data_IF_352408166327
#
_entry.id   IF_352408166327
#
_cell.length_a   1.000
_cell.length_b   1.000
_cell.length_c   1.000
_cell.angle_alpha   90.00
_cell.angle_beta   90.00
_cell.angle_gamma   90.00
#
_symmetry.space_group_name_H-M   'P 1'
#
loop_
_entity.id
_entity.type
_entity.pdbx_description
1 polymer ?
#
# COMPACT_ATOMS: atom_id res chain seq x y z
N UNK A 1 -17.46 13.61 -17.65
CA UNK A 1 -16.64 13.47 -16.09
C UNK A 1 -15.34 12.77 -15.86
N UNK A 2 -14.41 13.03 -16.07
CA UNK A 2 -13.11 12.25 -15.69
C UNK A 2 -13.20 11.81 -13.81
N UNK A 3 -13.81 10.24 -13.67
CA UNK A 3 -13.69 10.25 -12.03
C UNK A 3 -12.45 9.70 -12.08
N UNK A 4 -11.21 9.60 -12.14
CA UNK A 4 -10.18 8.60 -12.16
C UNK A 4 -10.11 9.06 -10.59
N UNK A 5 -9.78 8.11 -9.60
CA UNK A 5 -9.09 8.40 -8.36
C UNK A 5 -9.94 8.30 -7.60
N UNK A 6 -11.41 8.37 -8.15
CA UNK A 6 -12.83 8.90 -7.24
C UNK A 6 -12.95 7.45 -6.48
N UNK A 7 -13.25 7.43 -5.21
CA UNK A 7 -14.25 6.18 -4.46
C UNK A 7 -15.47 5.45 -5.22
N UNK A 8 -15.74 4.61 -5.74
CA UNK A 8 -16.98 4.14 -5.89
C UNK A 8 -17.48 3.38 -5.37
N UNK A 9 -17.04 3.00 -4.32
CA UNK A 9 -17.08 1.89 -3.56
C UNK A 9 -18.80 2.05 -2.70
N UNK A 10 -19.53 1.08 -3.36
CA UNK A 10 -20.71 0.84 -2.76
C UNK A 10 -22.13 1.69 -3.96
N UNK A 11 -21.29 2.74 -4.83
CA UNK A 11 -22.22 3.26 -6.23
C UNK A 11 -23.13 2.06 -6.36
N UNK A 12 -24.43 2.76 -6.34
CA UNK A 12 -25.72 2.13 -7.09
C UNK A 12 -25.32 2.23 -9.21
N UNK A 13 -25.15 0.99 -10.24
CA UNK A 13 -25.62 1.45 -11.52
C UNK A 13 -24.05 1.21 -12.09
N UNK A 14 -22.90 1.09 -11.47
CA UNK A 14 -21.75 0.87 -11.97
C UNK A 14 -20.79 -0.63 -12.34
N UNK A 15 -21.14 -0.70 -13.33
CA UNK A 15 -20.20 -1.57 -13.85
C UNK A 15 -18.89 -2.06 -13.38
N UNK A 16 -17.97 -2.97 -12.38
CA UNK A 16 -17.00 -3.16 -11.99
C UNK A 16 -15.92 -3.63 -13.32
N UNK A 17 -16.68 -3.89 -13.93
CA UNK A 17 -15.94 -4.51 -15.15
C UNK A 17 -15.12 -3.68 -16.41
N UNK A 18 -16.12 -2.45 -16.53
CA UNK A 18 -16.03 -1.24 -16.79
C UNK A 18 -15.19 0.17 -16.43
N UNK A 19 -14.88 -0.01 -15.39
CA UNK A 19 -14.52 1.41 -14.37
C UNK A 19 -13.49 1.18 -13.38
N UNK A 20 -13.00 -0.38 -12.93
CA UNK A 20 -12.32 -1.04 -12.07
C UNK A 20 -11.04 -1.29 -12.94
N UNK A 21 -10.12 -0.90 -12.70
CA UNK A 21 -8.90 -1.23 -13.18
C UNK A 21 -7.96 -2.24 -12.91
N UNK A 22 -8.39 -2.25 -11.29
CA UNK A 22 -7.57 -3.49 -10.98
C UNK A 22 -8.55 -4.64 -11.05
N UNK A 23 -9.21 -4.85 -11.37
CA UNK A 23 -9.60 -5.96 -11.93
C UNK A 23 -8.85 -7.25 -13.11
N UNK A 24 -7.45 -6.23 -13.63
CA UNK A 24 -7.02 -6.72 -14.03
C UNK A 24 -5.70 -7.90 -13.47
N UNK A 25 -6.13 -7.40 -12.13
CA UNK A 25 -4.73 -8.55 -11.13
C UNK A 25 -5.46 -10.06 -11.23
N UNK A 26 -6.83 -10.20 -11.04
CA UNK A 26 -7.03 -11.27 -11.17
C UNK A 26 -6.66 -12.80 -12.49
N UNK A 27 -6.12 -11.65 -13.32
CA UNK A 27 -5.54 -12.40 -14.61
C UNK A 27 -4.19 -12.55 -14.73
N UNK A 28 -3.60 -11.98 -13.60
CA UNK A 28 -1.91 -12.06 -14.11
C UNK A 28 -1.73 -13.53 -13.54
N UNK A 29 -0.84 -13.64 -14.42
CA UNK A 29 0.09 -15.23 -13.83
C UNK A 29 1.47 -15.21 -12.85
N UNK A 30 1.37 -15.70 -11.72
CA UNK A 30 2.80 -15.53 -10.67
C UNK A 30 2.60 -14.32 -10.17
N UNK A 31 3.68 -13.93 -9.33
CA UNK A 31 3.92 -13.02 -8.40
C UNK A 31 3.75 -11.80 -8.71
N UNK A 32 2.30 -10.95 -7.99
CA UNK A 32 2.14 -9.41 -8.34
C UNK A 32 2.37 -9.44 -7.15
N UNK A 33 3.18 -7.98 -7.30
CA UNK A 33 3.66 -6.95 -6.56
C UNK A 33 2.58 -5.60 -6.18
N UNK A 34 2.38 -4.99 -5.21
CA UNK A 34 1.92 -3.61 -4.60
C UNK A 34 2.19 -3.40 -3.66
N UNK A 35 1.38 -2.20 -2.79
CA UNK A 35 2.37 -1.12 -1.77
C UNK A 35 0.72 -1.78 -0.62
N UNK A 36 1.84 -1.72 0.58
CA UNK A 36 0.81 -1.17 1.99
C UNK A 36 1.31 -0.05 2.28
N UNK A 37 0.27 0.96 3.06
CA UNK A 37 0.63 2.07 3.50
C UNK A 37 0.38 1.31 5.21
N UNK A 38 1.28 1.46 6.17
CA UNK A 38 1.22 1.94 7.31
C UNK A 38 1.49 2.54 8.59
N UNK A 39 1.37 2.06 9.52
CA UNK A 39 2.30 3.31 10.67
C UNK A 39 3.63 3.07 10.71
N UNK A 40 4.16 3.97 11.80
CA UNK A 40 5.72 3.93 11.84
C UNK A 40 6.31 3.09 12.83
N UNK A 41 5.10 2.16 13.55
CA UNK A 41 5.48 1.07 14.00
C UNK A 41 5.25 -0.57 12.86
N UNK A 42 5.02 -0.48 11.55
CA UNK A 42 4.81 -1.08 10.91
C UNK A 42 2.90 -1.92 10.79
N UNK A 43 2.19 -1.13 12.07
CA UNK A 43 1.40 -1.93 11.89
C UNK A 43 0.09 -1.13 10.82
N UNK A 44 -0.93 -1.99 10.76
CA UNK A 44 -1.86 -1.11 9.60
C UNK A 44 -2.65 -0.11 10.44
N UNK A 45 -3.29 0.90 9.34
CA UNK A 45 -3.83 2.01 9.86
C UNK A 45 -5.07 1.68 10.65
N UNK A 46 -5.46 0.90 9.80
CA UNK A 46 -6.91 0.70 10.12
C UNK A 46 -7.07 -0.83 10.05
N UNK A 47 -6.56 -1.26 11.36
CA UNK A 47 -6.75 -3.26 11.26
C UNK A 47 -7.52 -4.04 12.19
N UNK A 48 -8.03 -4.81 11.41
CA UNK A 48 -8.64 -5.88 12.30
C UNK A 48 -7.51 -6.76 12.80
N UNK A 49 -7.16 -6.99 14.22
CA UNK A 49 -6.28 -7.01 14.54
C UNK A 49 -4.59 -7.08 14.43
N UNK A 50 -3.89 -7.54 15.25
CA UNK A 50 -1.93 -6.99 15.13
C UNK A 50 -1.54 -7.66 13.65
N UNK A 51 -1.35 -7.30 13.23
CA UNK A 51 -0.74 -7.26 11.47
C UNK A 51 0.37 -6.42 11.47
N UNK A 52 1.34 -6.68 11.39
CA UNK A 52 2.36 -5.85 11.43
C UNK A 52 3.51 -6.25 10.10
N UNK A 53 3.52 -5.64 9.38
CA UNK A 53 4.15 -5.63 7.89
C UNK A 53 5.48 -5.29 7.76
N UNK A 54 6.57 -6.08 8.96
CA UNK A 54 8.23 -5.75 8.93
C UNK A 54 8.53 -6.45 7.87
N UNK A 55 9.79 -6.27 6.92
CA UNK A 55 10.27 -6.76 5.84
C UNK A 55 10.36 -8.82 6.17
N UNK A 56 10.27 -9.01 5.21
CA UNK A 56 10.61 -10.46 5.33
C UNK A 56 9.31 -11.57 5.53
N UNK A 57 8.35 -10.98 6.32
CA UNK A 57 7.20 -11.73 6.42
C UNK A 57 6.52 -11.81 6.08
N UNK A 58 6.01 -13.00 5.87
CA UNK A 58 4.25 -13.44 5.54
C UNK A 58 3.28 -13.37 6.32
N UNK A 59 2.29 -12.88 5.87
CA UNK A 59 1.23 -12.47 6.45
C UNK A 59 -0.41 -13.29 6.11
N UNK A 60 -0.74 -13.72 6.87
CA UNK A 60 -2.66 -14.39 6.27
C UNK A 60 -3.55 -14.49 7.14
N UNK A 61 -4.44 -13.81 6.51
CA UNK A 61 -6.01 -13.79 6.91
C UNK A 61 -7.20 -14.56 6.36
N UNK A 62 -7.20 -15.63 6.65
CA UNK A 62 -7.99 -16.70 5.84
C UNK A 62 -9.35 -16.51 5.81
N UNK A 63 -9.83 -15.72 6.90
CA UNK A 63 -11.56 -14.75 7.12
C UNK A 63 -12.07 -13.55 6.67
N UNK A 64 -10.94 -12.90 5.48
CA UNK A 64 -10.90 -11.62 4.58
C UNK A 64 -12.17 -11.75 3.97
N UNK A 65 -12.33 -10.59 4.10
CA UNK A 65 -14.32 -9.95 3.59
C UNK A 65 -13.92 -10.08 2.15
N UNK A 66 -14.97 -11.06 1.51
CA UNK A 66 -15.08 -11.14 -0.15
C UNK A 66 -16.09 -10.36 -0.40
N UNK A 67 -16.77 -9.60 0.20
CA UNK A 67 -17.73 -8.48 -0.29
C UNK A 67 -16.80 -7.47 -0.70
N UNK A 68 -16.81 -6.84 -2.32
CA UNK A 68 -16.37 -6.06 -2.81
C UNK A 68 -17.41 -4.71 -2.28
N UNK A 69 -18.12 -4.58 -2.20
CA UNK A 69 -18.92 -3.20 -1.09
C UNK A 69 -18.52 -2.92 0.08
N UNK A 70 -17.26 -3.41 0.26
CA UNK A 70 -17.29 -2.61 1.86
C UNK A 70 -15.75 -2.50 1.70
N UNK A 71 -15.14 -1.39 1.56
CA UNK A 71 -14.07 -0.77 1.34
C UNK A 71 -12.87 -1.10 1.92
N UNK A 72 -12.93 -0.80 3.20
CA UNK A 72 -12.07 -1.29 4.52
C UNK A 72 -12.18 -3.09 5.07
N UNK A 73 -13.01 -3.67 4.36
CA UNK A 73 -13.25 -4.70 5.26
C UNK A 73 -12.20 -5.75 5.48
N UNK A 74 -12.65 -6.63 6.83
CA UNK A 74 -11.25 -7.76 6.78
C UNK A 74 -10.64 -8.40 5.91
N UNK A 75 -9.53 -8.16 6.37
CA UNK A 75 -8.06 -8.74 5.12
C UNK A 75 -7.24 -7.65 5.19
N UNK A 76 -6.21 -8.18 4.43
CA UNK A 76 -5.08 -7.60 4.22
C UNK A 76 -5.34 -6.24 2.84
N UNK A 77 -5.45 -5.25 2.81
CA UNK A 77 -5.86 -4.50 2.69
C UNK A 77 -4.59 -3.51 1.34
N UNK A 78 -4.70 -3.76 -0.12
CA UNK A 78 -3.55 -3.52 -0.21
C UNK A 78 -3.93 -2.36 -1.12
N UNK A 79 -2.98 -1.40 -1.84
CA UNK A 79 -3.14 -0.49 -2.87
C UNK A 79 -2.07 -0.49 -3.71
N UNK A 80 -2.55 0.53 -5.04
CA UNK A 80 -1.45 1.09 -6.16
C UNK A 80 -0.58 2.22 -5.33
N UNK A 81 0.52 2.12 -5.70
CA UNK A 81 1.74 3.08 -5.54
C UNK A 81 0.81 5.25 -5.37
N UNK A 82 -0.22 5.00 -6.03
CA UNK A 82 -0.60 6.38 -6.45
C UNK A 82 -1.49 6.32 -5.45
N UNK A 83 -2.21 5.66 -4.58
CA UNK A 83 -3.21 5.21 -3.78
C UNK A 83 -2.47 5.80 -2.51
N UNK A 84 -1.08 4.76 -2.10
CA UNK A 84 -0.36 4.71 -1.19
C UNK A 84 0.13 6.59 -0.75
N UNK A 85 0.03 6.85 -1.74
CA UNK A 85 1.00 8.29 -1.71
C UNK A 85 0.52 9.56 -1.51
N UNK A 86 -0.94 9.50 -1.93
CA UNK A 86 -1.95 10.19 -1.78
C UNK A 86 -2.80 9.75 -0.39
N UNK A 87 -2.90 9.09 0.36
CA UNK A 87 -3.72 8.45 1.47
C UNK A 87 -2.01 8.67 2.62
N UNK A 88 -1.46 9.08 2.38
CA UNK A 88 0.19 8.79 3.29
C UNK A 88 0.20 10.38 4.12
N UNK A 89 0.11 10.18 5.06
CA UNK A 89 0.60 11.16 6.60
C UNK A 89 2.12 11.17 6.85
N UNK A 90 2.33 12.03 7.80
CA UNK A 90 3.59 12.20 8.49
C UNK A 90 3.62 10.93 9.60
N UNK A 91 4.36 10.19 9.52
CA UNK A 91 4.90 9.37 10.14
C UNK A 91 4.68 8.07 9.61
N UNK A 92 3.70 7.59 8.87
CA UNK A 92 3.48 6.38 8.02
C UNK A 92 4.87 6.14 6.80
N UNK A 93 4.46 4.94 6.89
CA UNK A 93 5.81 4.01 6.04
C UNK A 93 4.86 3.23 4.71
N UNK A 94 5.89 3.03 3.68
CA UNK A 94 5.39 2.58 2.39
C UNK A 94 5.83 1.48 1.92
N UNK A 95 5.28 0.16 2.40
CA UNK A 95 5.39 -1.36 2.21
C UNK A 95 5.65 -1.47 0.31
N UNK A 96 6.88 -2.23 -0.03
CA UNK A 96 6.08 -3.50 -0.97
C UNK A 96 6.09 -4.85 -0.59
N UNK A 97 5.00 -5.09 -1.39
CA UNK A 97 4.24 -6.80 -0.93
C UNK A 97 4.27 -7.59 -2.24
N UNK A 98 3.75 -8.85 -2.55
CA UNK A 98 3.84 -10.07 -2.90
C UNK A 98 2.94 -11.08 -2.63
N UNK A 99 2.37 -11.03 -3.29
CA UNK A 99 0.68 -12.00 -3.53
C UNK A 99 0.48 -12.75 -4.95
N UNK A 100 -0.24 -13.42 -4.94
CA UNK A 100 -0.81 -13.97 -6.14
C UNK A 100 -2.52 -13.68 -6.73
N UNK A 101 -2.76 -14.09 -8.10
CA UNK A 101 -3.63 -14.14 -8.06
C UNK A 101 -4.77 -14.70 -6.90
N UNK A 102 -4.32 -15.74 -6.94
CA UNK A 102 -5.39 -16.83 -6.18
C UNK A 102 -5.62 -16.17 -4.49
N UNK A 103 -4.53 -15.57 -4.27
CA UNK A 103 -4.83 -14.56 -2.80
C UNK A 103 -5.77 -13.71 -2.54
N UNK A 104 -6.59 -13.05 -3.51
CA UNK A 104 -7.54 -12.12 -3.69
C UNK A 104 -8.57 -12.10 -3.03
N UNK A 105 -9.50 -11.54 -2.08
CA UNK A 105 -10.44 -11.84 -1.43
C UNK A 105 -11.50 -10.93 -2.26
N UNK A 106 -10.98 -9.70 -2.44
CA UNK A 106 -12.14 -8.54 -3.14
C UNK A 106 -11.44 -7.78 -3.91
N UNK A 107 -11.71 -7.12 -4.77
CA UNK A 107 -11.48 -5.84 -5.43
C UNK A 107 -12.47 -4.85 -5.20
N UNK A 108 -12.74 -4.11 -4.16
CA UNK A 108 -13.63 -2.76 -4.43
C UNK A 108 -13.42 -1.80 -5.35
N UNK A 109 -14.08 -0.75 -5.19
CA UNK A 109 -14.28 0.37 -6.62
C UNK A 109 -13.37 1.39 -5.65
N UNK A 110 -12.54 1.46 -4.94
CA UNK A 110 -12.20 2.65 -3.77
C UNK A 110 -10.28 2.78 -4.30
N UNK A 111 -9.90 1.78 -4.93
CA UNK A 111 -8.56 2.18 -5.38
C UNK A 111 -7.39 0.97 -4.62
N UNK A 112 -8.49 0.04 -3.52
CA UNK A 112 -7.78 -0.95 -2.58
C UNK A 112 -8.29 -2.02 -3.09
N UNK A 113 -7.59 -2.97 -2.55
CA UNK A 113 -8.44 -4.52 -2.72
C UNK A 113 -7.69 -5.76 -1.69
N UNK A 114 -8.51 -6.12 -1.18
CA UNK A 114 -8.26 -7.33 -0.29
C UNK A 114 -7.77 -8.64 -0.55
N UNK A 115 -6.40 -8.94 -0.05
CA UNK A 115 -6.07 -10.46 -0.20
C UNK A 115 -5.70 -11.39 0.90
N UNK A 116 -5.83 -12.59 0.62
CA UNK A 116 -5.59 -13.31 2.18
C UNK A 116 -4.26 -13.79 2.43
N UNK A 117 -3.03 -13.11 1.82
CA UNK A 117 -1.76 -13.44 2.32
C UNK A 117 -1.13 -12.97 1.06
N UNK A 118 -0.06 -11.90 2.29
CA UNK A 118 0.92 -11.49 1.14
C UNK A 118 2.54 -11.69 1.92
N UNK A 119 3.54 -11.68 1.22
CA UNK A 119 4.86 -11.19 1.54
C UNK A 119 5.31 -10.36 1.55
N UNK A 120 6.19 -9.47 2.70
CA UNK A 120 6.65 -7.97 2.42
C UNK A 120 7.77 -8.21 2.05
N UNK A 121 8.10 -7.35 1.03
CA UNK A 121 9.57 -7.69 0.28
C UNK A 121 10.43 -6.53 1.07
N UNK A 122 9.80 -5.44 0.70
CA UNK A 122 11.06 -4.10 1.08
C UNK A 122 10.14 -2.81 1.50
N UNK A 123 10.83 -2.41 2.57
CA UNK A 123 10.03 -0.50 2.90
C UNK A 123 10.99 -0.15 1.74
N UNK A 124 9.89 1.29 1.22
CA UNK A 124 10.46 2.14 0.24
C UNK A 124 11.00 3.37 0.84
N UNK A 125 11.79 4.45 0.02
CA UNK A 125 12.96 5.03 0.49
C UNK A 125 11.56 6.15 0.12
N UNK A 126 10.93 6.84 1.36
CA UNK A 126 10.01 7.80 1.43
C UNK A 126 10.50 9.38 0.93
N UNK A 127 11.94 9.65 0.78
CA UNK A 127 12.64 10.31 -0.06
C UNK A 127 12.72 9.97 -1.51
N UNK A 128 12.74 9.08 -2.05
CA UNK A 128 13.10 8.88 -3.20
C UNK A 128 11.46 8.82 -3.78
N UNK A 129 10.96 8.85 -3.11
CA UNK A 129 9.58 8.82 -3.55
C UNK A 129 8.38 11.04 -3.07
N UNK A 130 9.24 11.87 -2.41
CA UNK A 130 9.83 12.68 -2.92
C UNK A 130 8.68 12.98 -1.48
N UNK A 131 7.98 12.16 -0.57
CA UNK A 131 7.27 12.45 0.66
C UNK A 131 7.62 13.26 1.84
N UNK A 132 8.99 12.83 1.84
CA UNK A 132 10.13 13.26 2.96
C UNK A 132 11.41 14.41 2.21
N UNK A 133 11.64 15.37 3.08
CA UNK A 133 12.50 15.77 2.65
C UNK A 133 13.87 14.96 2.85
N UNK A 134 15.25 14.93 2.20
CA UNK A 134 16.28 14.54 2.53
C UNK A 134 16.76 15.19 4.45
N UNK A 135 17.21 14.38 5.03
CA UNK A 135 18.32 15.07 6.21
C UNK A 135 19.05 15.57 5.86
N UNK A 136 19.51 17.16 5.43
CA UNK A 136 20.50 18.08 5.69
C UNK A 136 22.07 17.45 6.47
N UNK A 137 22.47 17.07 5.22
CA UNK A 137 23.95 16.18 5.70
C UNK A 137 24.48 17.72 6.80
N UNK A 138 25.02 17.35 7.76
CA UNK A 138 26.12 18.03 8.88
C UNK A 138 27.01 18.55 7.76
N UNK A 139 27.09 20.47 7.97
CA UNK A 139 27.89 20.82 7.29
C UNK A 139 29.30 20.72 7.52
N UNK A 140 30.17 20.10 6.71
CA UNK A 140 31.70 19.95 7.09
C UNK A 140 32.13 21.10 7.95
N UNK A 141 32.88 20.93 9.19
CA UNK A 141 33.49 21.99 9.40
C UNK A 141 34.68 21.96 9.14
N UNK A 142 35.34 23.02 8.47
CA UNK A 142 36.20 23.55 7.88
C UNK A 142 37.10 23.09 8.98
N UNK A 143 37.88 22.47 9.16
CA UNK A 143 39.35 22.72 10.04
C UNK A 143 40.16 23.76 9.51
N UNK A 144 40.55 24.97 10.79
CA UNK A 144 40.91 26.31 11.20
C UNK A 144 42.46 25.45 10.62
N UNK A 145 42.71 26.21 9.19
CA UNK A 145 44.05 26.63 8.63
C UNK A 145 45.33 26.50 9.66
N UNK A 146 46.00 25.64 9.91
CA UNK A 146 46.86 25.79 10.90
C UNK A 146 48.03 26.85 10.46
N UNK A 147 48.15 27.77 10.95
CA UNK A 147 49.16 28.73 10.46
C UNK A 147 50.88 28.40 10.47
N UNK A 148 51.53 28.47 9.02
CA UNK A 148 52.46 27.52 9.14
C UNK A 148 53.99 28.56 9.86
#
# INVERSE_FOLDING_TARGET
ANLTGANLTGADGIDPRRHNDLLMLLDQPGAICAYKLVRGDYGSPMGYGPLYYTVGTTLTEADADTDATHDCGRGINLATLPWAMREWTEGHRIMLVEFTAADIAAIPLGGTFRVRKCTVIKELDLVELGLVEPVAKPKRVRKPKVAA
#
